data_IF_910297757602
#
_entry.id   IF_910297757602
#
_cell.length_a   1.000
_cell.length_b   1.000
_cell.length_c   1.000
_cell.angle_alpha   90.00
_cell.angle_beta   90.00
_cell.angle_gamma   90.00
#
_symmetry.space_group_name_H-M   'P 1'
#
loop_
_entity.id
_entity.type
_entity.pdbx_description
1 polymer ?
#
# COMPACT_ATOMS: atom_id res chain seq x y z
N UNK A 1 7.18 4.51 -4.72
CA UNK A 1 5.99 5.16 -3.77
C UNK A 1 5.07 4.87 -2.23
N UNK A 2 5.04 5.27 -1.34
CA UNK A 2 4.31 5.50 -0.26
C UNK A 2 3.09 5.95 -0.85
N UNK A 3 1.86 4.78 -0.04
CA UNK A 3 0.54 5.35 0.05
C UNK A 3 0.67 5.34 1.89
N UNK A 4 -0.52 6.37 2.45
CA UNK A 4 -0.23 6.37 3.51
C UNK A 4 -2.01 6.89 3.88
N UNK A 5 -2.62 6.43 4.89
CA UNK A 5 -3.71 7.18 5.85
C UNK A 5 -3.56 7.84 6.50
N UNK A 6 -4.77 9.48 6.41
CA UNK A 6 -4.96 10.15 6.88
C UNK A 6 -4.75 10.25 8.68
N UNK A 7 -5.23 8.88 8.85
CA UNK A 7 -5.17 9.12 10.05
C UNK A 7 -3.89 8.47 10.66
N UNK A 8 -3.31 8.30 12.21
CA UNK A 8 -2.20 7.60 12.77
C UNK A 8 -2.66 6.34 13.13
N UNK A 9 -2.07 5.10 12.58
CA UNK A 9 -2.68 3.34 12.10
C UNK A 9 -1.21 2.97 12.31
N UNK A 10 -0.69 2.19 13.22
CA UNK A 10 0.49 1.29 13.23
C UNK A 10 0.79 0.96 12.22
N UNK A 11 -0.15 -0.42 11.96
CA UNK A 11 -0.23 -1.35 11.11
C UNK A 11 -1.56 -1.53 10.06
N UNK A 12 -1.64 -2.65 9.32
CA UNK A 12 -3.26 -2.89 8.93
C UNK A 12 -4.20 -3.28 9.74
N UNK A 13 -3.29 -4.48 10.61
CA UNK A 13 -4.30 -4.59 11.70
C UNK A 13 -5.07 -3.90 12.72
N UNK A 14 -3.86 -2.62 12.72
CA UNK A 14 -4.53 -1.55 13.73
C UNK A 14 -5.45 -0.99 12.79
N UNK A 15 -5.05 -0.69 11.57
CA UNK A 15 -6.62 0.58 11.03
C UNK A 15 -7.36 -0.46 10.61
N UNK A 16 -7.56 -1.67 10.77
CA UNK A 16 -8.81 -2.25 10.07
C UNK A 16 -9.46 -2.63 11.51
N UNK A 17 -8.91 -2.45 12.42
CA UNK A 17 -9.49 -2.30 14.11
C UNK A 17 -10.35 -1.07 14.35
N UNK A 18 -10.05 0.37 13.71
CA UNK A 18 -10.23 1.25 14.82
C UNK A 18 -10.41 2.70 13.54
N UNK A 19 -10.23 2.11 11.96
CA UNK A 19 -10.85 2.83 10.75
C UNK A 19 -12.15 3.00 10.62
N UNK A 20 -12.85 3.60 10.18
CA UNK A 20 -14.32 3.48 9.55
C UNK A 20 -14.28 3.08 7.92
N UNK A 21 -15.06 2.37 7.59
CA UNK A 21 -15.60 1.82 6.36
C UNK A 21 -14.89 2.87 5.41
N UNK A 22 -15.57 4.18 5.41
CA UNK A 22 -14.72 5.08 4.66
C UNK A 22 -13.50 5.32 4.33
N UNK A 23 -13.07 5.77 5.60
CA UNK A 23 -11.42 5.21 5.73
C UNK A 23 -10.87 4.54 4.88
N UNK A 24 -11.55 3.51 5.47
CA UNK A 24 -10.55 1.82 4.51
C UNK A 24 -10.61 1.89 2.99
N UNK A 25 -11.95 2.68 2.34
CA UNK A 25 -12.13 2.44 0.85
C UNK A 25 -11.78 3.42 -0.05
N UNK A 26 -11.34 4.93 1.16
CA UNK A 26 -10.51 6.02 0.56
C UNK A 26 -9.02 5.53 0.57
N UNK A 27 -8.22 4.90 1.71
CA UNK A 27 -7.04 4.02 0.91
C UNK A 27 -6.72 3.38 -0.05
N UNK A 28 -7.88 2.39 -0.08
CA UNK A 28 -7.52 1.11 -0.93
C UNK A 28 -7.57 1.88 -2.75
N UNK A 29 -8.64 2.49 -2.52
CA UNK A 29 -8.95 3.68 -3.72
C UNK A 29 -7.96 4.46 -3.82
N UNK A 30 -7.10 4.68 -2.93
CA UNK A 30 -6.26 5.97 -3.32
C UNK A 30 -4.95 5.13 -3.89
N UNK A 31 -4.59 4.09 -3.30
CA UNK A 31 -3.76 3.25 -4.71
C UNK A 31 -3.24 2.86 -5.17
N UNK A 32 -4.76 3.09 -6.01
CA UNK A 32 -5.29 2.47 -7.65
C UNK A 32 -4.98 4.38 -7.93
N UNK A 33 -5.38 5.50 -7.76
CA UNK A 33 -5.50 6.30 -7.87
C UNK A 33 -3.72 6.83 -8.03
N UNK A 34 -3.00 6.70 -7.11
CA UNK A 34 -1.32 6.69 -7.54
C UNK A 34 -0.76 6.28 -8.03
N UNK A 35 -1.22 5.08 -8.36
CA UNK A 35 -0.57 4.35 -9.41
C UNK A 35 -0.63 4.93 -10.99
N UNK A 36 -1.76 5.56 -11.03
CA UNK A 36 -2.35 6.26 -12.23
C UNK A 36 -1.37 7.40 -12.40
N UNK A 37 -1.35 8.05 -11.36
CA UNK A 37 -0.11 9.36 -11.39
C UNK A 37 1.08 8.82 -11.84
N UNK A 38 1.10 7.77 -11.26
CA UNK A 38 3.10 7.56 -11.77
C UNK A 38 3.17 6.77 -13.11
N UNK A 39 1.83 6.63 -13.60
CA UNK A 39 1.67 5.76 -15.21
C UNK A 39 2.01 4.57 -14.93
N UNK A 40 1.82 3.41 -13.83
CA UNK A 40 2.12 2.09 -13.48
C UNK A 40 1.08 1.45 -13.25
N UNK A 41 -0.39 1.93 -13.59
CA UNK A 41 -1.39 1.17 -13.88
C UNK A 41 -1.50 0.33 -15.05
N UNK A 42 -2.65 -0.49 -14.57
CA UNK A 42 -2.65 -1.77 -15.91
C UNK A 42 -3.52 -0.71 -16.99
N UNK A 43 -4.08 0.50 -16.67
CA UNK A 43 -4.25 1.10 -17.91
C UNK A 43 -3.49 1.75 -18.89
N UNK A 44 -1.62 1.87 -18.34
CA UNK A 44 -0.90 2.13 -18.90
C UNK A 44 -0.28 1.02 -19.65
N UNK A 45 -0.53 -0.01 -19.46
CA UNK A 45 -0.37 -1.06 -19.99
C UNK A 45 0.90 -1.81 -19.18
N UNK A 46 1.17 -1.22 -17.83
CA UNK A 46 1.76 -2.15 -17.12
C UNK A 46 0.78 -2.42 -15.70
N UNK A 47 1.70 -2.63 -14.51
CA UNK A 47 1.40 -2.85 -13.44
C UNK A 47 2.17 -3.17 -12.30
N UNK A 48 2.01 -3.02 -11.00
CA UNK A 48 2.50 -2.98 -10.26
C UNK A 48 2.33 -3.76 -8.87
N UNK A 49 3.31 -3.97 -7.97
CA UNK A 49 3.17 -4.43 -6.27
C UNK A 49 3.11 -3.89 -5.55
N UNK A 50 1.95 -4.38 -4.53
CA UNK A 50 1.78 -3.23 -3.84
C UNK A 50 2.29 -4.43 -2.63
N UNK A 51 2.71 -3.78 -1.06
CA UNK A 51 3.06 -4.85 -0.01
C UNK A 51 2.42 -3.59 1.22
N UNK A 52 2.74 -4.38 2.04
CA UNK A 52 2.33 -3.53 3.89
C UNK A 52 3.20 -4.72 4.66
N UNK A 53 4.48 -4.05 5.27
CA UNK A 53 5.16 -4.99 5.99
C UNK A 53 4.06 -4.36 7.73
N UNK A 54 4.42 -6.19 7.65
CA UNK A 54 3.67 -5.79 9.88
C UNK A 54 4.20 -6.37 10.67
N UNK A 55 4.42 -5.63 11.86
CA UNK A 55 5.47 -6.07 12.80
C UNK A 55 6.58 -6.70 12.83
N UNK A 56 7.10 -7.61 13.70
CA UNK A 56 8.63 -7.79 13.60
C UNK A 56 8.81 -8.75 12.81
N UNK A 57 7.56 -10.17 11.92
CA UNK A 57 7.96 -11.01 11.34
C UNK A 57 7.64 -10.55 9.87
N UNK A 58 6.62 -8.97 9.79
CA UNK A 58 6.60 -9.07 8.60
C UNK A 58 7.39 -7.76 7.98
N UNK A 59 8.59 -7.68 8.86
CA UNK A 59 10.01 -7.10 8.57
C UNK A 59 9.29 -5.30 8.57
N UNK A 60 8.20 -4.82 9.79
CA UNK A 60 7.92 -3.49 9.84
C UNK A 60 9.36 -2.89 10.39
N UNK A 61 9.34 -1.23 9.63
CA UNK A 61 10.46 -0.72 10.60
C UNK A 61 10.06 0.58 11.07
N UNK A 62 9.09 1.15 10.50
CA UNK A 62 8.72 2.22 10.67
C UNK A 62 6.78 1.93 11.47
N UNK A 63 6.40 2.40 12.14
CA UNK A 63 5.38 1.94 13.46
C UNK A 63 4.14 3.12 12.61
N UNK A 64 4.31 2.90 11.82
CA UNK A 64 3.08 3.68 10.91
C UNK A 64 2.63 3.27 9.44
N UNK A 65 1.42 3.00 9.28
CA UNK A 65 1.01 2.03 8.45
C UNK A 65 1.41 2.81 6.83
N UNK A 66 1.80 2.02 6.09
CA UNK A 66 2.05 2.57 4.65
C UNK A 66 1.71 1.02 4.20
N UNK A 67 1.64 1.60 2.83
CA UNK A 67 2.07 0.67 1.31
C UNK A 67 3.00 0.98 0.66
N UNK A 68 3.55 0.30 -0.02
CA UNK A 68 4.88 0.30 -0.69
C UNK A 68 3.98 0.02 -2.03
N UNK A 69 4.51 0.76 -3.28
CA UNK A 69 3.59 0.51 -4.78
C UNK A 69 5.53 0.61 -5.81
N UNK A 70 5.75 -0.79 -5.61
CA UNK A 70 6.34 -0.98 -7.34
C UNK A 70 6.15 -1.14 -8.21
N UNK A 71 6.47 -0.13 -9.35
CA UNK A 71 6.32 -0.68 -11.14
C UNK A 71 7.12 0.06 -11.54
N UNK A 72 6.92 0.33 -12.68
CA UNK A 72 7.64 0.81 -13.61
C UNK A 72 8.57 0.04 -14.83
N UNK A 73 8.87 -1.57 -13.81
CA UNK A 73 9.94 -2.03 -14.10
C UNK A 73 9.17 -3.61 -13.83
N UNK A 74 9.60 -4.61 -14.48
CA UNK A 74 9.35 -6.34 -14.16
C UNK A 74 10.09 -6.13 -13.30
N UNK A 75 8.97 -6.61 -11.88
CA UNK A 75 9.53 -6.89 -10.32
C UNK A 75 9.23 -8.59 -10.60
N UNK A 76 10.88 -8.80 -9.32
CA UNK A 76 11.08 -9.99 -9.35
C UNK A 76 9.64 -11.18 -8.27
N UNK A 77 9.43 -12.15 -8.37
CA UNK A 77 9.04 -12.86 -7.35
C UNK A 77 9.13 -12.64 -5.90
N UNK A 78 7.70 -12.39 -5.57
CA UNK A 78 7.88 -12.40 -4.19
C UNK A 78 8.78 -13.93 -3.44
N UNK A 79 9.60 -13.73 -2.89
CA UNK A 79 10.20 -15.09 -2.21
C UNK A 79 9.08 -15.54 -0.54
N UNK A 80 9.04 -16.56 -0.94
CA UNK A 80 7.89 -17.47 0.08
C UNK A 80 9.70 -17.90 1.42
#
# INVERSE_FOLDING_TARGET
>A
ALVIPKGKYIDLDDFNAKASDKEIVELIKGISIVAKKLSISLDAGKGYRVLSNLSEHGGQEVPHLHFHLFGGEKVGKMVE
#
